data_IF_743920119201
#
_entry.id   IF_743920119201
#
_cell.length_a   1.000
_cell.length_b   1.000
_cell.length_c   1.000
_cell.angle_alpha   90.00
_cell.angle_beta   90.00
_cell.angle_gamma   90.00
#
_symmetry.space_group_name_H-M   'P 1'
#
loop_
_entity.id
_entity.type
_entity.pdbx_description
1 polymer ?
#
# COMPACT_ATOMS: atom_id res chain seq x y z
N UNK A 1 -2.85 -3.73 -17.86
CA UNK A 1 -1.10 -2.54 -17.40
C UNK A 1 -2.18 -1.41 -16.08
N UNK A 2 -1.34 -1.56 -15.56
CA UNK A 2 -1.72 -0.77 -13.57
C UNK A 2 -1.24 0.76 -14.12
N UNK A 3 -1.99 1.97 -13.64
CA UNK A 3 -1.35 3.17 -13.24
C UNK A 3 -1.07 3.38 -11.96
N UNK A 4 -0.20 4.03 -11.47
CA UNK A 4 0.11 4.19 -10.40
C UNK A 4 0.02 5.53 -10.02
N UNK A 5 -0.55 6.55 -9.06
CA UNK A 5 -1.10 7.61 -8.84
C UNK A 5 -0.33 8.25 -7.60
N UNK A 6 0.89 8.69 -7.24
CA UNK A 6 1.03 9.33 -6.25
C UNK A 6 0.62 10.82 -6.07
N UNK A 7 0.00 10.98 -5.18
CA UNK A 7 -0.41 12.48 -5.23
C UNK A 7 -2.00 12.71 -5.84
N UNK A 8 -2.81 13.38 -4.87
CA UNK A 8 -4.14 13.70 -5.81
C UNK A 8 -4.79 14.94 -5.71
N UNK A 9 -3.88 16.14 -5.93
CA UNK A 9 -4.70 17.02 -6.37
C UNK A 9 -5.28 16.99 -7.76
N UNK A 10 -5.97 18.33 -8.44
CA UNK A 10 -7.20 18.56 -8.92
C UNK A 10 -6.29 17.77 -10.71
N UNK A 11 -5.08 17.82 -11.00
CA UNK A 11 -4.28 17.54 -12.06
C UNK A 11 -4.44 15.61 -12.19
N UNK A 12 -3.76 15.08 -10.78
CA UNK A 12 -4.14 13.90 -10.88
C UNK A 12 -5.59 13.24 -10.73
N UNK A 13 -6.33 13.97 -10.66
CA UNK A 13 -7.90 13.87 -10.95
C UNK A 13 -8.68 13.79 -12.22
N UNK A 14 -7.80 14.89 -12.95
CA UNK A 14 -8.01 15.36 -14.80
C UNK A 14 -7.54 13.96 -15.28
N UNK A 15 -6.03 13.95 -14.84
CA UNK A 15 -5.05 12.38 -15.35
C UNK A 15 -6.59 11.23 -15.40
N UNK A 16 -6.93 10.94 -13.81
CA UNK A 16 -7.50 9.64 -13.70
C UNK A 16 -8.96 9.25 -14.61
N UNK A 17 -9.36 10.67 -14.96
CA UNK A 17 -10.66 10.59 -15.41
C UNK A 17 -10.88 10.63 -17.21
N UNK A 18 -9.48 11.25 -17.60
CA UNK A 18 -8.60 11.39 -18.96
C UNK A 18 -8.25 9.39 -19.32
N UNK A 19 -7.37 8.89 -18.04
CA UNK A 19 -7.38 7.80 -18.84
C UNK A 19 -8.72 6.86 -18.13
N UNK A 20 -9.42 6.72 -17.69
CA UNK A 20 -11.01 6.31 -17.67
C UNK A 20 -11.52 6.34 -18.91
N UNK A 21 -11.46 7.14 -19.57
CA UNK A 21 -12.03 7.80 -20.79
C UNK A 21 -11.16 6.65 -21.91
N UNK A 22 -9.78 7.23 -21.96
CA UNK A 22 -9.20 6.57 -23.13
C UNK A 22 -9.19 5.14 -22.54
N UNK A 23 -8.89 4.77 -21.80
CA UNK A 23 -8.54 3.07 -21.39
C UNK A 23 -9.37 2.85 -20.04
N UNK A 24 -10.68 2.53 -20.11
CA UNK A 24 -11.02 2.01 -18.98
C UNK A 24 -11.27 0.43 -18.86
N UNK A 25 -10.35 -0.05 -18.94
CA UNK A 25 -9.82 -1.33 -18.55
C UNK A 25 -8.31 -1.03 -17.63
N UNK A 26 -7.58 0.20 -18.01
CA UNK A 26 -6.10 0.12 -17.34
C UNK A 26 -6.94 0.57 -15.27
N UNK A 27 -6.43 -0.20 -14.87
CA UNK A 27 -6.63 -0.30 -12.90
C UNK A 27 -5.94 0.76 -12.63
N UNK A 28 -5.94 1.56 -11.76
CA UNK A 28 -5.86 3.21 -11.15
C UNK A 28 -5.20 2.64 -9.36
N UNK A 29 -4.22 2.49 -8.97
CA UNK A 29 -3.68 2.50 -7.74
C UNK A 29 -3.14 3.86 -6.95
N UNK A 30 -4.34 4.43 -6.32
CA UNK A 30 -4.41 6.03 -5.34
C UNK A 30 -3.23 5.69 -4.30
N UNK A 31 -2.38 6.23 -4.05
CA UNK A 31 -1.17 6.17 -2.96
C UNK A 31 -1.82 7.33 -2.33
N UNK A 32 -1.93 6.75 -0.45
CA UNK A 32 -2.60 7.47 0.61
C UNK A 32 -1.57 7.43 1.82
N UNK A 33 -1.28 8.75 2.30
CA UNK A 33 -0.68 8.67 3.48
C UNK A 33 -1.07 8.79 4.85
N UNK A 34 -0.98 7.69 5.43
CA UNK A 34 -1.67 7.52 6.67
C UNK A 34 -1.28 8.50 8.56
N UNK A 35 -0.09 8.90 7.62
CA UNK A 35 0.54 9.87 8.70
C UNK A 35 -0.12 11.28 8.60
N UNK A 36 -0.67 11.88 7.84
CA UNK A 36 -1.06 12.97 7.75
C UNK A 36 -3.04 13.30 7.36
N UNK A 37 -3.14 12.14 6.77
CA UNK A 37 -4.51 11.85 6.32
C UNK A 37 -5.45 11.04 6.86
N UNK A 38 -6.72 11.82 7.71
CA UNK A 38 -7.29 11.12 8.42
C UNK A 38 -9.16 11.03 7.31
N UNK A 39 -8.85 11.59 6.17
CA UNK A 39 -9.74 11.31 4.69
C UNK A 39 -9.54 10.03 3.93
N UNK A 40 -9.30 8.53 5.06
CA UNK A 40 -9.64 7.28 4.32
C UNK A 40 -11.07 7.11 3.97
N UNK A 41 -11.81 7.30 4.38
CA UNK A 41 -13.37 7.19 3.66
C UNK A 41 -13.40 8.16 2.69
N UNK A 42 -12.94 9.61 2.12
CA UNK A 42 -12.89 10.05 1.06
C UNK A 42 -12.11 9.64 -0.09
N UNK A 43 -11.10 8.69 0.39
CA UNK A 43 -10.13 8.05 -0.62
C UNK A 43 -10.94 6.63 -1.31
N UNK A 44 -11.73 6.29 -0.25
CA UNK A 44 -12.66 5.03 -0.50
C UNK A 44 -13.75 5.23 -1.27
N UNK A 45 -13.84 6.65 -0.90
CA UNK A 45 -15.48 6.99 -1.88
C UNK A 45 -14.79 7.53 -3.47
N UNK A 46 -13.50 7.78 -3.71
CA UNK A 46 -12.75 8.38 -4.73
C UNK A 46 -13.52 7.21 -6.00
N UNK A 47 -12.96 7.30 -7.45
CA UNK A 47 -13.08 6.10 -8.41
C UNK A 47 -11.86 5.50 -8.69
N UNK A 48 -11.05 5.81 -7.64
CA UNK A 48 -9.54 4.74 -8.16
C UNK A 48 -10.15 3.47 -7.76
N UNK A 49 -9.18 2.06 -8.12
CA UNK A 49 -9.98 1.25 -8.32
C UNK A 49 -9.56 0.53 -7.08
N UNK A 50 -7.63 0.78 -6.49
CA UNK A 50 -6.88 0.23 -5.34
C UNK A 50 -6.84 1.51 -4.75
N UNK A 51 -6.50 1.48 -3.45
CA UNK A 51 -5.58 2.30 -2.18
C UNK A 51 -4.52 1.71 -2.36
N UNK A 52 -3.00 2.17 -1.71
CA UNK A 52 -2.07 2.20 -1.55
C UNK A 52 -1.72 2.97 -0.37
N UNK A 53 -1.76 1.95 0.87
CA UNK A 53 -2.09 3.22 2.44
C UNK A 53 -0.42 3.12 2.45
N UNK A 54 -0.03 3.76 2.74
CA UNK A 54 2.07 4.36 3.54
C UNK A 54 1.81 4.51 4.61
N UNK A 55 2.18 3.52 5.64
CA UNK A 55 2.50 4.10 6.80
C UNK A 55 3.55 4.46 7.15
N UNK A 56 4.49 4.80 5.84
CA UNK A 56 5.79 5.38 6.25
C UNK A 56 6.79 4.24 6.67
N UNK A 57 8.08 4.64 7.21
CA UNK A 57 8.97 3.83 7.43
C UNK A 57 8.28 2.81 9.30
N UNK A 58 8.03 1.61 8.63
CA UNK A 58 7.08 0.75 9.89
C UNK A 58 8.63 1.12 11.11
N UNK A 59 9.82 1.57 11.08
CA UNK A 59 11.27 1.38 11.85
C UNK A 59 11.74 2.32 13.16
N UNK A 60 10.23 2.05 14.10
CA UNK A 60 10.65 2.52 15.13
C UNK A 60 10.60 1.48 16.33
N UNK A 61 10.34 0.10 15.95
CA UNK A 61 9.95 -0.91 16.88
C UNK A 61 8.94 -0.87 17.43
N UNK A 62 8.15 0.09 16.95
CA UNK A 62 6.10 0.20 17.49
C UNK A 62 5.34 -0.99 16.18
N UNK A 63 5.01 -1.95 17.40
CA UNK A 63 4.07 -2.75 16.56
C UNK A 63 2.86 -2.09 15.76
N UNK A 64 1.88 -2.42 14.86
CA UNK A 64 1.57 -1.28 13.72
C UNK A 64 0.64 -0.43 14.86
N UNK A 65 0.48 0.64 14.40
CA UNK A 65 -0.53 1.38 15.62
C UNK A 65 -1.59 1.00 15.26
N UNK A 66 -2.20 0.43 16.32
CA UNK A 66 -3.90 0.33 16.07
C UNK A 66 -4.70 1.60 16.00
N UNK A 67 -4.17 2.59 15.67
CA UNK A 67 -5.18 4.00 15.17
C UNK A 67 -5.00 2.99 13.74
N UNK A 68 -4.71 2.99 13.02
CA UNK A 68 -4.20 2.21 11.39
C UNK A 68 -5.49 1.65 11.41
N UNK A 69 -5.12 -0.12 12.01
CA UNK A 69 -6.75 -0.75 12.54
C UNK A 69 -7.55 -0.33 12.11
N UNK A 70 -8.53 0.90 13.41
CA UNK A 70 -9.56 1.68 13.13
C UNK A 70 -10.20 1.82 11.50
N UNK A 71 -8.95 2.94 10.82
CA UNK A 71 -9.15 3.34 9.95
C UNK A 71 -9.32 2.82 8.81
N UNK A 72 -8.47 1.78 8.76
CA UNK A 72 -8.53 0.50 7.64
C UNK A 72 -9.63 -0.27 7.78
N UNK A 73 -10.14 -0.74 8.61
CA UNK A 73 -11.57 -1.23 8.92
C UNK A 73 -12.72 -0.80 8.24
N UNK A 74 -12.64 0.60 8.29
CA UNK A 74 -13.56 1.59 7.17
C UNK A 74 -13.29 1.26 5.74
N UNK A 75 -12.57 1.06 5.53
CA UNK A 75 -12.16 0.92 3.99
C UNK A 75 -12.76 -0.51 3.80
N UNK A 76 -13.80 -0.12 1.95
CA UNK A 76 -14.09 -1.08 1.39
C UNK A 76 -13.67 -1.73 -0.27
N UNK A 77 -12.89 -0.48 -0.60
CA UNK A 77 -12.37 -0.89 -1.36
C UNK A 77 -10.99 -2.14 -1.36
N UNK A 78 -9.94 -2.61 -2.59
CA UNK A 78 -8.97 -3.70 -2.24
C UNK A 78 -8.20 -2.39 -2.18
N UNK A 79 -6.97 -3.04 -1.00
CA UNK A 79 -6.16 -1.99 -0.65
C UNK A 79 -4.60 -2.65 -0.69
N UNK A 80 -3.45 -1.93 -1.13
CA UNK A 80 -2.47 -2.19 -0.65
C UNK A 80 -1.31 -1.62 0.63
N UNK A 81 -0.56 -2.42 1.67
CA UNK A 81 0.26 -1.97 2.29
C UNK A 81 1.15 -1.63 2.43
N UNK A 82 1.94 -0.38 2.08
CA UNK A 82 3.13 -0.02 1.84
C UNK A 82 3.86 0.83 3.18
N UNK A 83 5.15 0.93 3.00
CA UNK A 83 5.75 1.90 4.51
C UNK A 83 6.39 0.77 5.28
N UNK A 84 8.00 0.41 4.92
CA UNK A 84 8.70 -0.13 5.70
C UNK A 84 8.46 -1.38 5.51
N UNK A 85 8.04 -2.41 5.09
CA UNK A 85 7.52 -3.60 4.99
C UNK A 85 8.85 -4.56 4.46
N UNK A 86 8.93 -5.17 5.25
CA UNK A 86 10.57 -5.96 5.29
C UNK A 86 10.40 -7.90 5.78
N UNK A 87 11.18 -8.56 5.68
CA UNK A 87 11.14 -10.23 5.75
C UNK A 87 10.30 -9.91 6.93
N UNK A 88 10.70 -9.27 8.08
CA UNK A 88 10.50 -9.54 9.58
C UNK A 88 9.30 -8.85 10.07
N UNK A 89 8.53 -8.10 9.34
CA UNK A 89 7.48 -7.91 9.84
C UNK A 89 6.30 -8.15 8.50
N UNK A 90 6.34 -8.59 7.36
CA UNK A 90 5.49 -8.66 6.75
C UNK A 90 4.14 -9.72 6.98
N UNK A 91 4.64 -10.62 7.79
CA UNK A 91 3.87 -11.68 8.43
C UNK A 91 3.28 -10.83 9.22
N UNK A 92 3.37 -10.78 10.52
CA UNK A 92 2.16 -9.82 11.34
C UNK A 92 1.53 -8.34 10.80
N UNK A 93 1.64 -7.67 9.45
CA UNK A 93 1.06 -6.85 9.08
C UNK A 93 0.51 -7.94 8.16
N UNK A 94 0.14 -8.94 7.67
CA UNK A 94 -0.90 -9.13 6.10
C UNK A 94 -1.71 -9.83 7.91
N UNK A 95 -1.32 -10.89 8.82
CA UNK A 95 -2.43 -10.80 9.42
C UNK A 95 -3.26 -10.14 10.01
N UNK A 96 -2.62 -9.16 10.61
CA UNK A 96 -3.45 -7.61 11.28
C UNK A 96 -3.86 -7.01 10.54
N UNK A 97 -3.95 -7.37 9.16
CA UNK A 97 -4.54 -6.29 8.64
C UNK A 97 -4.95 -6.41 7.46
N UNK A 98 -5.06 -7.83 6.87
CA UNK A 98 -5.47 -8.25 5.67
C UNK A 98 -5.36 -7.60 4.33
N UNK A 99 -4.29 -7.21 4.11
CA UNK A 99 -4.11 -6.34 2.80
C UNK A 99 -4.38 -6.98 1.85
N UNK A 100 -4.96 -6.36 0.47
CA UNK A 100 -4.93 -6.91 -0.91
C UNK A 100 -3.87 -7.31 -1.61
N UNK A 101 -2.66 -6.78 -1.33
CA UNK A 101 -1.67 -7.25 -1.02
C UNK A 101 -0.19 -6.62 -0.39
N UNK A 102 0.55 -6.15 -0.36
CA UNK A 102 2.14 -5.56 -0.07
C UNK A 102 2.85 -5.05 -1.11
N UNK A 103 3.06 -3.19 -0.75
CA UNK A 103 4.25 -3.12 -1.54
C UNK A 103 5.54 -2.99 -0.54
N UNK A 104 6.76 -2.80 -1.27
CA UNK A 104 8.10 -3.31 -0.42
C UNK A 104 9.05 -2.08 -1.88
N UNK A 105 9.74 -1.47 -0.87
CA UNK A 105 11.06 -0.31 -1.53
C UNK A 105 12.39 -0.72 -0.51
N UNK A 106 12.42 -0.02 0.70
CA UNK A 106 13.81 0.00 1.09
C UNK A 106 13.93 -1.59 1.99
N UNK A 107 12.99 -2.01 2.67
CA UNK A 107 12.69 -2.98 3.32
C UNK A 107 13.79 -4.46 2.47
N UNK A 108 13.88 -4.25 1.16
CA UNK A 108 14.28 -5.53 0.29
C UNK A 108 15.46 -4.84 -0.53
N UNK A 109 16.17 -3.90 0.19
CA UNK A 109 17.39 -3.48 -0.14
C UNK A 109 18.90 -3.59 1.01
N UNK A 110 19.64 -3.77 0.39
CA UNK A 110 21.24 -3.79 1.11
C UNK A 110 22.07 -2.74 -0.08
N UNK A 111 21.95 -1.28 1.37
CA UNK A 111 23.52 -0.82 0.53
C UNK A 111 22.52 0.45 -0.78
N UNK A 112 21.22 0.21 -0.73
CA UNK A 112 20.65 1.32 -1.56
C UNK A 112 20.18 0.22 -2.80
N UNK A 113 20.97 -0.75 -2.94
CA UNK A 113 20.96 -1.55 -4.46
C UNK A 113 19.67 -2.49 -4.16
N UNK A 114 18.79 -3.30 -4.55
CA UNK A 114 17.54 -3.97 -4.58
C UNK A 114 18.40 -5.91 -3.94
N UNK A 115 18.42 -6.34 -3.20
CA UNK A 115 18.61 -7.53 -2.73
C UNK A 115 18.23 -8.78 -2.79
N UNK A 116 18.77 -9.81 -3.80
CA UNK A 116 17.57 -10.68 -4.53
C UNK A 116 17.57 -11.51 -3.08
N UNK A 117 17.85 -11.59 -2.27
CA UNK A 117 18.10 -12.75 -1.11
C UNK A 117 16.56 -11.81 0.07
N UNK A 118 17.09 -10.73 0.26
CA UNK A 118 15.99 -10.34 0.56
C UNK A 118 14.55 -10.30 0.07
N UNK A 119 14.62 -10.30 -1.14
CA UNK A 119 13.40 -10.73 -2.10
C UNK A 119 13.31 -11.25 -1.94
N UNK A 120 13.88 -12.55 -1.99
CA UNK A 120 13.05 -13.90 -1.77
C UNK A 120 12.55 -14.07 -0.49
N UNK A 121 13.18 -13.80 0.56
CA UNK A 121 12.53 -13.55 1.94
C UNK A 121 11.29 -12.81 2.42
N UNK A 122 10.96 -11.65 1.62
CA UNK A 122 9.77 -11.09 1.54
C UNK A 122 8.91 -12.51 0.97
N UNK A 123 9.29 -12.51 -0.21
CA UNK A 123 8.28 -13.33 -1.39
C UNK A 123 7.87 -15.05 -0.47
N UNK A 124 8.34 -15.42 0.43
CA UNK A 124 8.34 -16.77 1.03
C UNK A 124 7.40 -16.49 2.14
N UNK A 125 7.45 -15.00 3.16
CA UNK A 125 6.49 -14.91 4.25
C UNK A 125 5.34 -14.52 3.24
N UNK A 126 5.60 -13.66 2.48
CA UNK A 126 3.88 -13.50 2.23
C UNK A 126 2.75 -14.22 1.29
N UNK A 127 3.74 -15.52 0.59
CA UNK A 127 2.91 -16.25 -0.10
C UNK A 127 2.72 -17.57 0.75
N UNK A 128 2.96 -17.82 2.47
CA UNK A 128 2.99 -18.52 3.22
C UNK A 128 2.85 -18.04 4.52
N UNK A 129 2.09 -17.13 4.88
CA UNK A 129 1.75 -15.86 6.03
C UNK A 129 1.27 -17.05 7.08
N UNK A 130 0.62 -18.20 7.55
CA UNK A 130 0.28 -18.72 8.56
C UNK A 130 1.26 -20.13 8.54
N UNK A 131 1.40 -20.81 9.45
CA UNK A 131 1.96 -21.77 9.60
C UNK A 131 1.00 -23.01 9.26
#
# INVERSE_FOLDING_TARGET
>A
MIVLIDNYDSFSYNLYQLIGSIRPDIPVIRAVSMKQDHELKRWDASEADYLLLDAGSGGTGHTFDHTLIKQVGAIQKPWFLAGGMRAENVREAIQKFHPFGVDCSSGVETEGLKDPVKIRRIIENVRNPFP
#
